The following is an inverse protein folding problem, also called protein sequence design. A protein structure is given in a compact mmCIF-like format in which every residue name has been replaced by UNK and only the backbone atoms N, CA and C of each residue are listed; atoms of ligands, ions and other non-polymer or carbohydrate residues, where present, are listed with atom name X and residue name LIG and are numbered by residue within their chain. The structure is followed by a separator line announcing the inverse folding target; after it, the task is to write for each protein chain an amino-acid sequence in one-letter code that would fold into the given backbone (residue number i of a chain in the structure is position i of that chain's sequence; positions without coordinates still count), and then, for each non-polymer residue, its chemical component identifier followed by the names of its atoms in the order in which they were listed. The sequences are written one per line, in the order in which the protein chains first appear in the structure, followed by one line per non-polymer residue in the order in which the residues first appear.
data_IF_928276778995
#
_entry.id   IF_928276778995
#
_cell.length_a   1.000
_cell.length_b   1.000
_cell.length_c   1.000
_cell.angle_alpha   90.00
_cell.angle_beta   90.00
_cell.angle_gamma   90.00
#
_symmetry.space_group_name_H-M   'P 1'
#
loop_
_entity.id
_entity.type
_entity.pdbx_description
1 polymer ?
#
# COMPACT_ATOMS: atom_id res chain seq x y z
N UNK A 1 -8.44 7.81 -44.13
CA UNK A 1 -7.31 8.09 -43.09
C UNK A 1 -7.96 8.66 -41.99
N UNK A 2 -9.01 9.63 -42.09
CA UNK A 2 -9.47 10.12 -40.62
C UNK A 2 -10.10 9.29 -39.65
N UNK A 3 -10.81 7.56 -40.23
CA UNK A 3 -11.51 6.99 -39.37
C UNK A 3 -10.19 6.22 -38.89
N UNK A 4 -9.00 5.58 -39.89
CA UNK A 4 -8.14 4.86 -38.75
C UNK A 4 -7.33 6.26 -37.51
N UNK A 5 -7.16 7.09 -37.93
CA UNK A 5 -6.85 8.13 -36.67
C UNK A 5 -7.58 8.04 -35.51
N UNK A 6 -8.69 8.25 -35.93
CA UNK A 6 -9.74 7.97 -35.06
C UNK A 6 -9.48 6.49 -34.05
N UNK A 7 -9.31 5.91 -34.57
CA UNK A 7 -9.44 4.41 -34.04
C UNK A 7 -7.89 4.68 -33.16
N UNK A 8 -7.14 4.88 -33.44
CA UNK A 8 -5.87 5.05 -32.72
C UNK A 8 -5.94 6.04 -31.45
N UNK A 9 -6.69 7.09 -31.88
CA UNK A 9 -6.93 7.79 -30.65
C UNK A 9 -7.36 7.78 -29.78
N UNK A 10 -8.91 6.85 -30.25
CA UNK A 10 -9.77 6.19 -29.44
C UNK A 10 -8.77 5.13 -28.78
N UNK A 11 -7.99 4.26 -28.92
CA UNK A 11 -6.92 3.58 -28.51
C UNK A 11 -5.94 3.89 -27.13
N UNK A 12 -5.29 5.03 -27.91
CA UNK A 12 -4.46 5.78 -27.09
C UNK A 12 -4.96 6.25 -25.60
N UNK A 13 -6.23 6.93 -26.10
CA UNK A 13 -6.79 7.71 -24.70
C UNK A 13 -7.62 6.34 -23.89
N UNK A 14 -8.00 5.16 -24.83
CA UNK A 14 -8.48 4.30 -23.71
C UNK A 14 -7.20 3.42 -22.71
N UNK A 15 -5.99 3.39 -23.75
CA UNK A 15 -5.03 2.97 -22.50
C UNK A 15 -4.51 4.09 -21.49
N UNK A 16 -4.03 5.11 -21.68
CA UNK A 16 -4.10 6.58 -20.55
C UNK A 16 -5.49 6.66 -19.60
N UNK A 17 -6.71 5.86 -20.17
CA UNK A 17 -7.26 5.98 -18.92
C UNK A 17 -7.59 4.88 -17.93
N UNK A 18 -6.55 3.48 -18.13
CA UNK A 18 -6.25 2.64 -17.60
C UNK A 18 -5.11 2.82 -16.36
N UNK A 19 -4.88 3.58 -16.29
CA UNK A 19 -3.26 4.10 -15.36
C UNK A 19 -3.85 5.29 -14.32
N UNK A 20 -5.29 5.69 -13.98
CA UNK A 20 -5.76 5.80 -13.08
C UNK A 20 -6.33 4.96 -11.90
N UNK A 21 -5.10 4.61 -11.28
CA UNK A 21 -4.74 3.97 -10.14
C UNK A 21 -4.74 4.91 -9.38
N UNK A 22 -6.07 5.16 -8.85
CA UNK A 22 -6.83 6.53 -7.59
C UNK A 22 -5.89 6.07 -6.45
N UNK A 23 -5.36 6.71 -5.68
CA UNK A 23 -4.34 6.76 -4.02
C UNK A 23 -5.46 5.85 -3.11
N UNK A 24 -4.82 4.61 -2.89
CA UNK A 24 -5.78 3.92 -2.03
C UNK A 24 -5.19 3.81 -0.92
N UNK A 25 -6.17 4.94 0.43
CA UNK A 25 -5.72 4.45 1.90
C UNK A 25 -5.79 3.38 2.11
N UNK A 26 -6.66 2.47 1.51
CA UNK A 26 -7.06 1.08 1.96
C UNK A 26 -5.95 -0.62 1.77
N UNK A 27 -4.92 0.19 1.08
CA UNK A 27 -3.61 -0.36 1.00
C UNK A 27 -2.60 -0.48 2.18
N UNK A 28 -2.99 0.83 3.23
CA UNK A 28 -2.26 0.98 4.12
C UNK A 28 -2.31 -0.16 5.48
N UNK A 29 -1.49 -0.41 5.52
CA UNK A 29 -1.29 -1.70 7.35
C UNK A 29 0.13 -0.89 8.03
N UNK A 30 -0.59 -1.40 9.31
CA UNK A 30 -0.01 -1.38 10.67
C UNK A 30 1.70 -2.19 10.48
N UNK A 31 2.34 -1.89 10.52
CA UNK A 31 3.84 -3.28 10.48
C UNK A 31 4.38 -3.56 11.41
N UNK A 32 4.77 -2.63 12.03
CA UNK A 32 5.66 -2.96 13.61
C UNK A 32 5.27 -2.24 14.36
N UNK A 33 5.29 -2.31 16.11
CA UNK A 33 4.96 -1.50 16.70
C UNK A 33 6.03 -2.12 17.74
N UNK A 34 6.65 -1.13 18.89
CA UNK A 34 7.81 -1.20 20.15
C UNK A 34 7.11 -0.17 20.87
N UNK A 35 6.67 -1.09 22.37
CA UNK A 35 5.81 -0.55 23.14
C UNK A 35 7.08 0.05 24.30
N UNK A 36 7.77 -1.06 24.86
CA UNK A 36 8.89 -0.27 25.88
C UNK A 36 10.24 -0.36 24.65
N UNK A 37 10.57 1.45 24.46
CA UNK A 37 11.49 1.45 23.67
C UNK A 37 12.81 1.80 24.52
N UNK A 38 13.88 1.21 25.23
CA UNK A 38 14.81 1.74 26.50
C UNK A 38 15.81 2.62 25.33
N UNK A 39 16.44 2.05 24.02
CA UNK A 39 17.31 2.62 23.90
C UNK A 39 16.99 2.68 21.92
N UNK A 40 16.12 2.60 21.29
CA UNK A 40 16.52 1.59 20.14
C UNK A 40 16.15 3.43 19.19
N UNK A 41 14.88 3.47 18.68
CA UNK A 41 14.40 4.86 18.02
C UNK A 41 14.27 6.10 19.15
N UNK A 42 15.06 6.95 18.93
CA UNK A 42 14.83 8.40 19.47
C UNK A 42 13.82 9.08 18.74
N UNK A 43 13.17 9.90 18.79
CA UNK A 43 12.47 11.59 18.51
C UNK A 43 12.90 12.43 17.93
N UNK A 44 12.73 13.03 17.78
CA UNK A 44 13.48 14.21 17.32
C UNK A 44 14.20 15.26 18.32
N UNK A 45 14.15 14.74 19.77
CA UNK A 45 13.95 15.54 20.79
C UNK A 45 14.92 14.80 21.81
N UNK A 46 15.41 13.24 21.30
CA UNK A 46 16.33 12.76 21.62
C UNK A 46 15.42 11.69 22.92
N UNK A 47 14.01 11.74 23.02
CA UNK A 47 13.75 10.57 23.73
C UNK A 47 13.21 9.50 23.67
N UNK A 48 12.71 8.22 23.75
CA UNK A 48 12.73 7.27 23.69
C UNK A 48 11.05 6.78 23.61
N UNK A 49 10.22 7.46 22.98
CA UNK A 49 8.69 7.22 23.09
C UNK A 49 8.55 5.93 22.75
N UNK A 50 7.52 5.07 22.87
CA UNK A 50 6.61 3.94 22.21
C UNK A 50 6.33 4.31 20.79
N UNK A 51 6.61 3.43 19.97
CA UNK A 51 6.27 3.96 18.55
C UNK A 51 5.80 2.61 17.98
N UNK A 52 4.61 3.07 16.37
CA UNK A 52 4.47 1.95 15.44
C UNK A 52 4.57 2.69 13.96
N UNK A 53 4.60 1.72 13.15
CA UNK A 53 4.84 1.63 11.49
C UNK A 53 3.84 1.52 11.05
N UNK A 54 3.20 2.68 9.81
CA UNK A 54 2.47 2.38 8.68
C UNK A 54 3.23 2.02 8.01
N UNK A 55 2.79 1.35 6.83
CA UNK A 55 3.37 0.49 5.80
C UNK A 55 2.54 0.70 4.79
N UNK A 56 2.76 1.40 3.28
CA UNK A 56 2.58 1.63 2.38
C UNK A 56 2.68 -0.01 1.24
N UNK A 57 1.39 -0.49 1.21
CA UNK A 57 1.51 -1.82 0.37
C UNK A 57 1.29 -1.26 -1.68
N UNK A 58 1.51 -0.58 -1.31
CA UNK A 58 0.88 -0.36 -2.78
C UNK A 58 2.33 -0.08 -3.44
N UNK A 59 1.64 0.08 -4.98
CA UNK A 59 2.94 0.50 -5.65
C UNK A 59 2.98 1.56 -6.57
N UNK A 60 2.20 2.51 -5.90
CA UNK A 60 2.03 3.79 -5.99
C UNK A 60 2.21 4.88 -4.16
N UNK A 61 2.62 6.00 -4.71
CA UNK A 61 2.68 7.09 -3.64
C UNK A 61 0.80 7.16 -3.23
N UNK A 62 0.73 6.72 -1.31
CA UNK A 62 -0.46 7.28 -0.75
C UNK A 62 0.15 8.65 0.10
N UNK A 63 -1.03 9.56 -0.01
CA UNK A 63 -1.17 10.28 1.04
C UNK A 63 -1.81 9.93 2.26
N UNK A 64 -0.93 9.42 3.65
CA UNK A 64 -2.05 9.40 5.18
C UNK A 64 -2.79 10.38 5.41
N UNK A 65 -2.26 11.63 5.38
CA UNK A 65 -2.99 12.97 5.84
C UNK A 65 -4.42 12.88 5.63
N UNK A 66 -4.60 13.71 7.02
CA UNK A 66 -6.46 13.36 7.28
C UNK A 66 -6.87 12.06 7.35
N UNK A 67 -6.02 11.27 7.66
CA UNK A 67 -6.51 9.68 7.53
C UNK A 67 -6.26 9.77 9.34
N UNK A 68 -7.11 8.89 10.32
CA UNK A 68 -7.13 8.98 11.92
C UNK A 68 -6.38 7.66 12.40
N UNK A 69 -5.45 7.95 13.27
CA UNK A 69 -5.43 6.86 14.65
C UNK A 69 -5.90 6.59 15.68
N UNK A 70 -5.92 5.71 16.20
CA UNK A 70 -6.66 5.57 17.63
C UNK A 70 -6.16 4.58 18.20
N UNK A 71 -6.16 4.40 19.82
CA UNK A 71 -6.04 3.30 20.21
C UNK A 71 -7.63 2.79 20.95
N UNK A 72 -8.55 3.65 20.64
CA UNK A 72 -9.86 3.26 21.10
C UNK A 72 -10.91 3.49 20.52
N UNK A 73 -11.47 2.46 19.58
CA UNK A 73 -12.73 1.89 18.74
C UNK A 73 -13.71 2.19 19.43
N UNK A 74 -13.67 2.34 20.86
CA UNK A 74 -15.16 2.16 20.94
C UNK A 74 -16.30 3.58 20.70
N UNK A 75 -17.26 3.33 20.18
CA UNK A 75 -18.00 4.20 19.32
C UNK A 75 -18.12 4.13 17.90
N UNK A 76 -17.14 3.01 17.01
CA UNK A 76 -16.66 3.40 15.90
C UNK A 76 -17.91 2.55 15.28
N UNK A 77 -18.51 1.64 15.75
CA UNK A 77 -20.33 1.14 15.49
C UNK A 77 -20.94 1.93 15.11
N UNK A 78 -21.48 2.79 16.39
CA UNK A 78 -21.98 3.91 16.01
C UNK A 78 -21.81 5.18 14.83
N UNK A 79 -20.52 5.48 14.85
CA UNK A 79 -20.07 6.26 13.77
C UNK A 79 -20.34 5.68 12.33
N UNK A 80 -20.22 4.13 12.42
CA UNK A 80 -20.82 3.83 10.93
C UNK A 80 -21.99 3.89 10.64
N UNK A 81 -22.93 3.79 11.49
CA UNK A 81 -24.43 3.25 11.64
C UNK A 81 -24.81 4.98 10.79
N UNK A 82 -24.55 5.74 10.56
CA UNK A 82 -24.71 7.06 9.60
C UNK A 82 -25.24 8.24 10.69
N UNK A 83 -25.03 8.47 11.91
CA UNK A 83 -25.25 8.86 12.85
C UNK A 83 -24.03 9.93 12.76
N UNK A 84 -24.17 11.24 12.56
CA UNK A 84 -23.37 12.48 12.19
C UNK A 84 -22.56 12.61 13.78
N UNK A 85 -23.32 12.76 14.60
CA UNK A 85 -23.07 12.85 16.11
C UNK A 85 -22.11 11.73 16.49
N UNK A 86 -22.57 10.74 16.61
CA UNK A 86 -21.76 10.15 16.77
C UNK A 86 -20.34 10.27 16.43
N UNK A 87 -20.55 9.96 14.58
CA UNK A 87 -19.26 9.95 14.52
C UNK A 87 -18.13 11.07 14.50
N UNK A 88 -18.83 12.72 14.94
CA UNK A 88 -18.32 13.63 15.35
C UNK A 88 -17.40 13.81 16.83
N UNK A 89 -18.28 12.62 17.88
CA UNK A 89 -17.72 11.88 19.18
C UNK A 89 -16.44 11.21 19.13
N UNK A 90 -16.48 10.42 17.92
CA UNK A 90 -15.83 9.40 17.78
C UNK A 90 -14.18 9.81 17.11
N UNK A 91 -14.61 10.71 15.99
CA UNK A 91 -13.20 11.55 15.39
C UNK A 91 -12.85 12.36 16.85
N UNK A 92 -13.32 13.04 17.32
CA UNK A 92 -13.05 13.92 18.61
C UNK A 92 -12.18 13.48 19.50
N UNK A 93 -12.10 11.44 19.24
CA UNK A 93 -11.15 10.71 20.38
C UNK A 93 -9.93 10.60 19.58
N UNK A 94 -10.21 10.45 18.25
CA UNK A 94 -8.73 10.37 17.59
C UNK A 94 -7.95 11.34 17.55
N UNK A 95 -6.49 10.60 17.12
CA UNK A 95 -5.74 11.65 15.80
C UNK A 95 -5.83 11.48 15.16
N UNK A 96 -6.41 12.95 14.31
CA UNK A 96 -5.98 13.22 12.61
C UNK A 96 -5.31 13.65 12.79
N UNK A 97 -4.41 12.42 11.53
CA UNK A 97 -3.22 13.10 10.58
C UNK A 97 -2.95 14.71 9.81
N UNK A 98 -2.38 15.35 9.96
CA UNK A 98 -2.66 16.64 9.76
C UNK A 98 -2.60 16.67 8.16
N UNK A 99 -3.00 17.52 7.42
CA UNK A 99 -3.39 17.56 6.27
C UNK A 99 -2.34 18.79 5.94
N UNK A 100 -1.77 18.49 4.89
CA UNK A 100 -0.48 19.44 3.99
C UNK A 100 0.56 19.48 4.29
N UNK A 101 0.94 18.52 5.23
CA UNK A 101 2.43 18.20 5.15
C UNK A 101 3.07 17.43 4.36
N UNK A 102 3.99 17.67 3.54
CA UNK A 102 4.41 16.89 2.36
C UNK A 102 5.08 15.26 2.93
N UNK A 103 5.80 15.47 4.71
CA UNK A 103 6.09 14.27 5.16
C UNK A 103 5.13 13.26 5.14
N UNK A 104 3.56 13.62 5.04
CA UNK A 104 2.28 12.58 4.92
C UNK A 104 2.50 11.81 3.74
N UNK A 105 2.85 12.12 2.36
CA UNK A 105 2.98 11.48 1.47
C UNK A 105 4.01 10.29 1.69
N UNK A 106 3.44 9.00 1.64
CA UNK A 106 4.32 7.58 1.85
C UNK A 106 4.57 7.14 0.35
N UNK A 107 5.71 7.17 -0.01
CA UNK A 107 6.27 6.43 -1.33
C UNK A 107 5.89 5.23 -0.99
N UNK A 108 5.94 4.50 -2.80
CA UNK A 108 5.71 2.88 -3.25
C UNK A 108 6.51 2.31 -1.79
N UNK A 109 6.11 0.98 -1.51
CA UNK A 109 6.87 0.11 -0.53
C UNK A 109 7.17 1.01 0.78
N UNK A 110 6.85 1.82 1.58
CA UNK A 110 7.58 2.91 2.27
C UNK A 110 6.49 2.75 3.64
N UNK A 111 7.58 3.11 4.44
CA UNK A 111 6.92 3.17 6.21
C UNK A 111 7.11 4.58 6.51
N UNK A 112 6.29 4.67 7.47
CA UNK A 112 6.35 5.89 8.56
C UNK A 112 5.69 5.96 9.91
N UNK A 113 6.69 6.00 10.41
CA UNK A 113 6.80 5.71 12.17
C UNK A 113 6.11 6.97 12.81
N UNK A 114 5.14 6.31 13.55
CA UNK A 114 4.60 7.20 14.52
C UNK A 114 4.87 7.08 15.88
N UNK A 115 4.77 7.93 16.90
CA UNK A 115 4.86 7.94 18.34
C UNK A 115 4.05 8.23 18.98
N UNK A 116 3.67 6.85 20.18
CA UNK A 116 2.84 7.18 20.89
C UNK A 116 3.07 8.06 22.11
N UNK A 117 3.53 9.02 22.16
CA UNK A 117 3.53 10.02 24.04
C UNK A 117 2.75 10.89 23.97
N UNK A 118 1.45 11.04 23.42
CA UNK A 118 0.12 11.80 23.59
C UNK A 118 0.70 13.19 23.36
N UNK A 119 1.93 13.89 22.73
CA UNK A 119 2.36 14.76 22.24
C UNK A 119 1.96 15.21 21.07
N UNK A 120 0.88 15.36 20.59
CA UNK A 120 0.48 16.19 18.97
C UNK A 120 1.14 17.52 18.60
N UNK A 121 1.05 18.15 19.54
CA UNK A 121 1.95 19.08 19.48
C UNK A 121 3.80 19.58 19.14
N UNK A 122 4.15 18.31 19.21
CA UNK A 122 5.57 17.95 19.19
C UNK A 122 5.99 18.10 17.45
N UNK A 123 4.75 17.44 16.34
CA UNK A 123 4.67 17.19 15.09
C UNK A 123 3.80 15.79 14.52
N UNK A 124 3.47 15.92 13.25
CA UNK A 124 3.23 15.21 12.51
C UNK A 124 2.76 13.94 13.11
N UNK A 125 4.51 13.07 12.88
CA UNK A 125 4.13 11.83 13.78
C UNK A 125 3.84 11.49 15.38
N UNK A 126 3.50 12.59 16.33
CA UNK A 126 3.32 12.27 17.24
C UNK A 126 2.01 12.14 17.93
N UNK A 127 1.32 10.77 17.98
CA UNK A 127 -0.09 11.09 18.18
C UNK A 127 -0.74 11.17 19.50
N UNK A 128 -1.74 11.55 19.52
CA UNK A 128 -2.68 12.14 21.17
C UNK A 128 -2.99 11.28 22.31
N UNK A 129 -2.28 10.14 22.06
CA UNK A 129 -2.48 8.95 22.66
C UNK A 129 -1.18 8.19 23.03
N UNK A 130 -1.44 7.63 23.81
CA UNK A 130 -0.49 6.64 24.91
C UNK A 130 -0.95 5.30 24.51
N UNK A 131 0.18 3.82 24.98
CA UNK A 131 -0.22 2.23 24.85
C UNK A 131 -0.78 2.16 26.56
N UNK A 132 -1.18 3.22 27.46
CA UNK A 132 -1.68 2.84 28.72
C UNK A 132 -3.15 2.15 28.83
N UNK A 133 -3.80 2.13 27.70
CA UNK A 133 -5.26 1.90 27.91
C UNK A 133 -5.59 0.64 27.33
N UNK A 134 -5.30 0.60 26.11
CA UNK A 134 -4.93 -0.72 25.23
C UNK A 134 -4.02 -0.98 25.00
N UNK A 135 -4.16 -2.25 24.44
CA UNK A 135 -3.60 -3.00 23.50
C UNK A 135 -3.62 -3.81 22.36
N UNK A 136 -4.00 -1.80 21.27
CA UNK A 136 -3.78 -2.12 20.35
C UNK A 136 -3.88 -0.81 19.23
N UNK A 137 -3.71 -0.77 18.50
CA UNK A 137 -3.82 0.71 17.34
C UNK A 137 -4.52 0.18 16.52
N UNK A 138 -5.15 1.27 16.07
CA UNK A 138 -6.01 0.88 14.36
C UNK A 138 -6.32 2.27 13.74
N UNK A 139 -5.79 2.33 12.23
CA UNK A 139 -6.05 2.77 11.43
C UNK A 139 -7.04 3.13 10.62
N UNK A 140 -7.95 4.36 10.01
CA UNK A 140 -9.07 4.94 9.78
C UNK A 140 -9.14 5.56 8.84
N UNK A 141 -9.68 5.57 7.49
CA UNK A 141 -9.71 6.22 6.41
C UNK A 141 -9.84 7.68 7.45
N UNK A 142 -9.97 8.57 6.15
CA UNK A 142 -9.88 10.26 6.36
C UNK A 142 -11.84 10.51 6.44
N UNK A 143 -12.47 9.31 6.21
CA UNK A 143 -13.62 9.84 6.52
C UNK A 143 -13.64 9.22 8.02
N UNK A 144 -13.31 9.20 8.76
CA UNK A 144 -12.87 8.52 10.29
C UNK A 144 -13.91 7.64 10.55
N UNK A 145 -14.30 6.93 9.95
CA UNK A 145 -15.34 5.54 9.86
C UNK A 145 -14.91 4.40 9.49
N UNK A 146 -13.83 4.60 8.40
CA UNK A 146 -13.76 3.52 7.53
C UNK A 146 -12.35 2.67 8.60
N UNK A 147 -12.92 1.54 9.16
CA UNK A 147 -11.53 1.36 9.46
C UNK A 147 -10.52 0.50 8.14
N UNK A 148 -9.06 0.94 8.34
CA UNK A 148 -8.18 0.11 7.59
C UNK A 148 -7.47 -1.33 7.85
N UNK A 149 -7.24 -0.64 8.57
CA UNK A 149 -6.74 -1.93 9.86
C UNK A 149 -6.54 -1.76 11.41
N UNK A 150 -5.92 -2.74 12.06
CA UNK A 150 -6.14 -2.84 13.26
C UNK A 150 -4.77 -3.91 13.63
N UNK A 151 -4.17 -3.63 14.17
CA UNK A 151 -2.88 -3.97 15.03
C UNK A 151 -3.06 -4.50 16.82
N UNK A 152 -3.29 -5.55 16.98
CA UNK A 152 -3.66 -5.99 18.52
C UNK A 152 -2.63 -6.70 18.65
N UNK A 153 -1.98 -6.50 19.82
CA UNK A 153 -0.81 -6.93 20.35
C UNK A 153 -0.75 -7.45 21.57
N UNK A 154 0.20 -8.72 22.10
CA UNK A 154 -0.20 -9.32 23.53
C UNK A 154 0.30 -8.17 24.75
N UNK A 155 -0.02 -8.42 25.81
CA UNK A 155 0.17 -7.88 27.20
C UNK A 155 1.38 -7.95 27.62
N UNK A 156 2.18 -8.93 27.00
CA UNK A 156 3.67 -8.84 27.51
C UNK A 156 4.36 -8.28 26.59
N UNK A 157 4.11 -7.27 25.38
CA UNK A 157 4.62 -6.48 24.60
C UNK A 157 5.02 -5.21 25.95
N UNK A 158 4.47 -4.83 26.67
CA UNK A 158 4.07 -3.72 27.51
C UNK A 158 5.41 -3.52 28.80
N UNK A 159 6.24 -5.08 28.57
CA UNK A 159 7.15 -5.60 29.57
C UNK A 159 8.67 -6.09 28.90
N UNK A 160 8.26 -5.77 27.49
CA UNK A 160 9.33 -6.17 26.92
C UNK A 160 9.98 -5.29 25.83
N UNK A 161 11.59 -5.07 25.85
CA UNK A 161 11.90 -4.26 24.72
C UNK A 161 11.99 -4.94 23.22
N UNK A 162 10.76 -5.22 23.02
CA UNK A 162 11.09 -6.45 21.92
C UNK A 162 10.17 -5.50 20.62
N UNK A 163 9.67 -5.79 19.45
CA UNK A 163 8.94 -5.21 18.46
C UNK A 163 7.90 -6.43 18.28
N UNK A 164 6.85 -6.36 18.18
CA UNK A 164 5.73 -7.01 17.14
C UNK A 164 4.98 -6.33 15.91
N UNK A 165 5.09 -7.42 15.42
CA UNK A 165 4.90 -6.93 13.64
C UNK A 165 4.56 -7.73 12.49
N UNK A 166 4.22 -7.42 11.11
CA UNK A 166 4.45 -8.11 10.12
C UNK A 166 5.19 -8.96 9.86
N UNK A 167 5.28 -10.20 9.91
CA UNK A 167 6.67 -11.00 9.41
C UNK A 167 7.43 -10.99 7.91
N UNK A 168 6.38 -10.40 7.09
CA UNK A 168 6.41 -9.99 6.06
C UNK A 168 5.35 -9.08 6.30
N UNK A 169 6.14 -7.46 5.24
CA UNK A 169 6.26 -6.03 5.52
C UNK A 169 4.50 -5.86 4.86
N UNK A 170 3.68 -5.38 5.69
CA UNK A 170 2.47 -5.35 5.06
C UNK A 170 1.67 -6.45 4.80
N UNK A 171 2.23 -7.37 4.82
CA UNK A 171 0.94 -8.91 4.86
C UNK A 171 0.48 -9.41 6.20
N UNK A 172 -0.64 -8.95 6.10
CA UNK A 172 -1.61 -9.11 6.92
C UNK A 172 -2.67 -9.92 6.50
N UNK A 173 -3.64 -11.15 7.47
CA UNK A 173 -4.49 -12.01 7.59
C UNK A 173 -5.38 -11.20 6.31
N UNK A 174 -6.00 -11.74 5.47
CA UNK A 174 -7.02 -10.72 4.35
C UNK A 174 -8.20 -10.94 5.14
N UNK A 175 -8.50 -10.31 6.05
CA UNK A 175 -9.96 -10.43 6.49
C UNK A 175 -9.89 -8.65 6.98
N UNK A 176 -10.97 -7.68 6.02
CA UNK A 176 -11.26 -6.34 6.17
C UNK A 176 -12.49 -6.56 7.40
N UNK A 177 -12.55 -7.55 7.70
CA UNK A 177 -13.70 -8.12 8.52
C UNK A 177 -13.22 -7.56 9.66
N UNK A 178 -13.90 -6.77 10.77
CA UNK A 178 -13.38 -6.52 11.96
C UNK A 178 -13.74 -7.49 13.14
N UNK A 179 -13.34 -8.76 12.73
CA UNK A 179 -13.27 -9.96 13.57
C UNK A 179 -12.09 -10.88 13.19
N UNK A 180 -11.22 -9.70 12.53
CA UNK A 180 -9.72 -9.88 12.11
C UNK A 180 -9.24 -11.06 13.18
N UNK A 181 -9.49 -11.01 13.93
CA UNK A 181 -8.60 -11.76 15.58
C UNK A 181 -9.26 -13.17 15.02
N UNK A 182 -10.34 -13.24 13.68
CA UNK A 182 -10.43 -14.75 13.25
C UNK A 182 -9.35 -15.40 12.83
N UNK A 183 -8.30 -16.30 13.37
CA UNK A 183 -8.05 -16.99 12.22
C UNK A 183 -8.09 -17.74 11.53
N UNK A 184 -7.60 -17.04 10.23
CA UNK A 184 -8.20 -17.75 9.02
C UNK A 184 -6.65 -18.66 8.67
N UNK A 185 -6.44 -19.65 9.16
CA UNK A 185 -5.51 -20.49 8.30
C UNK A 185 -4.12 -20.51 9.28
N UNK A 186 -4.00 -20.61 11.19
CA UNK A 186 -2.84 -21.00 11.86
C UNK A 186 -1.77 -20.04 11.80
N UNK A 187 -1.43 -19.33 10.76
CA UNK A 187 -0.32 -18.20 10.51
C UNK A 187 -0.50 -17.14 11.56
N UNK A 188 -0.10 -16.77 12.70
CA UNK A 188 0.44 -15.32 12.82
C UNK A 188 0.77 -14.87 11.78
N UNK A 189 0.32 -13.57 11.20
CA UNK A 189 1.13 -13.11 10.34
C UNK A 189 1.38 -11.87 11.00
N UNK A 190 1.30 -11.72 12.01
CA UNK A 190 2.27 -10.79 13.07
C UNK A 190 2.93 -11.76 14.10
N UNK A 191 4.08 -11.38 14.28
CA UNK A 191 5.12 -11.87 15.70
C UNK A 191 5.64 -10.87 16.40
N UNK A 192 6.38 -11.55 17.55
CA UNK A 192 7.56 -10.57 18.07
C UNK A 192 8.79 -10.59 16.67
N UNK A 193 9.20 -9.37 16.75
CA UNK A 193 10.43 -9.88 15.52
C UNK A 193 11.13 -9.75 16.01
N UNK A 194 12.36 -10.12 15.53
CA UNK A 194 13.93 -10.18 15.95
C UNK A 194 14.97 -9.21 16.34
N UNK A 195 14.50 -8.01 15.38
CA UNK A 195 15.16 -6.67 15.02
C UNK A 195 14.10 -6.12 14.69
N UNK A 196 14.59 -4.49 15.76
CA UNK A 196 13.44 -3.15 15.34
C UNK A 196 14.18 -2.76 14.00
N UNK A 197 12.89 -2.59 13.12
CA UNK A 197 13.29 -2.09 11.75
C UNK A 197 12.96 -0.97 11.63
N UNK A 198 12.23 0.51 12.11
CA UNK A 198 11.79 1.33 12.39
C UNK A 198 12.21 2.71 10.98
N UNK A 199 11.58 2.40 10.48
CA UNK A 199 11.00 3.21 9.02
C UNK A 199 11.95 1.97 7.57
N UNK A 200 12.31 1.00 8.08
CA UNK A 200 12.48 0.13 6.99
C UNK A 200 12.03 -1.18 6.73
N UNK A 201 12.48 -2.32 6.39
CA UNK A 201 11.62 -3.86 6.08
C UNK A 201 11.94 -4.58 7.10
N UNK A 202 10.90 -4.89 7.60
CA UNK A 202 11.40 -6.09 8.70
C UNK A 202 11.92 -6.66 8.27
N UNK A 203 13.26 -7.47 9.13
CA UNK A 203 14.02 -8.43 9.00
C UNK A 203 13.57 -9.31 9.72
N UNK A 204 13.05 -11.09 9.14
CA UNK A 204 13.08 -11.99 9.66
C UNK A 204 14.20 -12.84 9.34
N UNK A 205 15.22 -13.12 10.18
CA UNK A 205 15.90 -13.92 10.09
C UNK A 205 16.40 -15.59 9.82
N UNK A 206 14.75 -16.02 10.23
CA UNK A 206 14.54 -17.32 9.89
C UNK A 206 13.20 -17.29 8.92
N UNK A 207 13.26 -16.24 7.77
CA UNK A 207 12.20 -16.07 6.71
C UNK A 207 13.43 -16.35 5.52
N UNK A 208 13.17 -17.13 4.37
CA UNK A 208 13.84 -17.10 3.58
C UNK A 208 13.68 -16.00 2.70
N UNK A 209 14.76 -15.33 2.50
CA UNK A 209 15.05 -13.76 1.37
C UNK A 209 14.04 -14.13 0.22
N UNK A 210 13.91 -13.25 -0.49
CA UNK A 210 13.04 -13.13 -1.51
C UNK A 210 13.79 -13.88 -2.70
N UNK A 211 15.11 -13.64 -2.67
CA UNK A 211 16.05 -14.61 -3.62
C UNK A 211 16.24 -16.50 -2.69
N UNK A 212 16.05 -16.70 -1.94
CA UNK A 212 15.72 -18.09 -1.83
C UNK A 212 14.33 -18.43 -2.22
N UNK A 213 13.21 -17.76 -1.96
CA UNK A 213 12.37 -18.17 -2.80
C UNK A 213 12.30 -17.99 -4.01
N UNK A 214 12.60 -17.73 -4.94
CA UNK A 214 12.86 -17.60 -6.14
C UNK A 214 13.45 -18.76 -6.39
N UNK A 215 14.55 -18.99 -5.75
CA UNK A 215 15.80 -20.17 -6.29
C UNK A 215 14.79 -21.45 -5.96
N UNK A 216 14.29 -21.50 -4.66
CA UNK A 216 13.80 -22.69 -4.35
C UNK A 216 11.90 -23.25 -5.75
N UNK A 217 11.01 -21.93 -6.04
CA UNK A 217 10.43 -22.15 -6.69
C UNK A 217 11.29 -22.19 -8.21
N UNK A 218 11.74 -21.51 -8.59
CA UNK A 218 12.51 -21.60 -10.20
C UNK A 218 14.46 -22.15 -10.25
N UNK A 219 14.62 -23.04 -9.36
CA UNK A 219 15.71 -23.48 -9.12
C UNK A 219 17.02 -23.07 -10.53
N UNK A 220 16.66 -23.74 -11.88
CA UNK A 220 17.02 -23.53 -12.77
C UNK A 220 16.83 -21.99 -13.93
N UNK A 221 15.71 -21.62 -12.89
CA UNK A 221 15.93 -19.42 -13.82
C UNK A 221 15.08 -19.69 -15.46
N UNK A 222 14.23 -21.33 -15.33
CA UNK A 222 13.65 -21.79 -16.33
C UNK A 222 12.20 -20.75 -16.74
N UNK A 223 11.47 -20.27 -15.44
CA UNK A 223 10.51 -19.60 -15.53
C UNK A 223 10.60 -18.18 -15.79
N UNK A 224 11.94 -17.80 -15.33
CA UNK A 224 12.25 -16.03 -15.62
C UNK A 224 12.48 -16.42 -16.87
N UNK A 225 13.46 -17.36 -17.87
CA UNK A 225 14.06 -17.24 -18.84
C UNK A 225 13.02 -17.23 -20.09
N UNK A 226 11.73 -18.01 -19.61
CA UNK A 226 10.59 -18.08 -20.29
C UNK A 226 9.23 -16.77 -20.39
N UNK A 227 9.43 -16.19 -19.14
CA UNK A 227 8.75 -15.04 -19.34
C UNK A 227 9.38 -13.72 -20.18
N UNK A 228 10.73 -13.76 -19.87
CA UNK A 228 11.51 -12.79 -20.23
C UNK A 228 11.92 -13.27 -22.03
N UNK A 229 11.62 -14.49 -22.47
CA UNK A 229 11.62 -14.75 -23.66
C UNK A 229 10.36 -14.42 -24.07
N UNK A 230 8.84 -14.32 -23.42
CA UNK A 230 7.23 -14.57 -23.81
C UNK A 230 7.54 -13.07 -24.18
N UNK A 231 7.76 -11.94 -23.06
CA UNK A 231 7.85 -10.27 -23.03
C UNK A 231 8.45 -10.01 -24.54
N UNK A 232 9.77 -10.44 -24.76
CA UNK A 232 10.24 -10.42 -26.58
C UNK A 232 9.67 -10.57 -27.73
N UNK A 233 8.86 -11.70 -27.62
CA UNK A 233 8.41 -12.23 -28.69
C UNK A 233 7.17 -11.53 -28.77
N UNK A 234 6.04 -10.73 -27.37
CA UNK A 234 5.25 -9.95 -27.72
C UNK A 234 5.35 -8.69 -28.16
N UNK A 235 6.71 -8.38 -27.58
CA UNK A 235 7.06 -6.42 -28.15
C UNK A 235 7.25 -6.85 -30.02
N UNK A 236 7.87 -8.26 -30.75
CA UNK A 236 8.42 -8.41 -31.87
C UNK A 236 6.97 -8.55 -32.78
N UNK A 237 6.14 -9.02 -32.03
CA UNK A 237 4.70 -9.48 -32.62
C UNK A 237 3.93 -8.26 -32.90
N UNK A 238 4.34 -6.98 -32.18
CA UNK A 238 3.34 -5.94 -32.03
C UNK A 238 4.02 -4.76 -33.02
N UNK A 239 5.14 -4.88 -33.04
CA UNK A 239 6.54 -4.02 -34.14
C UNK A 239 5.64 -4.98 -35.63
N UNK A 240 5.86 -6.04 -35.93
CA UNK A 240 5.61 -6.76 -37.08
C UNK A 240 4.36 -6.24 -37.55
N UNK A 241 3.40 -6.57 -36.82
CA UNK A 241 2.00 -6.15 -36.71
C UNK A 241 1.30 -4.24 -37.04
N UNK A 242 2.52 -3.14 -36.78
CA UNK A 242 2.50 -1.92 -37.03
C UNK A 242 3.14 -1.93 -38.40
N UNK A 243 4.30 -2.28 -38.18
CA UNK A 243 5.02 -2.34 -39.96
C UNK A 243 3.74 -2.87 -40.45
N UNK A 244 3.86 -4.14 -40.68
CA UNK A 244 2.78 -4.82 -41.51
C UNK A 244 1.31 -3.72 -42.04
N UNK A 245 0.89 -3.43 -41.09
CA UNK A 245 -0.32 -2.18 -41.05
C UNK A 245 0.47 -0.66 -42.02
N UNK A 246 1.32 -0.30 -41.74
CA UNK A 246 2.29 0.67 -42.29
C UNK A 246 2.08 0.48 -43.64
N UNK A 247 3.14 -1.09 -44.20
CA UNK A 247 3.26 -1.33 -45.58
C UNK A 247 1.88 -1.11 -45.95
N UNK A 248 0.70 -1.97 -45.71
CA UNK A 248 -0.43 -1.78 -46.19
C UNK A 248 -1.22 -0.67 -46.24
N UNK A 249 -0.84 0.14 -45.44
CA UNK A 249 -1.01 1.64 -45.87
C UNK A 249 -0.39 2.31 -47.10
N UNK A 250 0.63 2.10 -47.16
CA UNK A 250 1.60 2.64 -48.01
C UNK A 250 1.40 1.79 -49.49
N UNK A 251 1.30 1.07 -49.51
CA UNK A 251 0.80 0.09 -51.06
C UNK A 251 -0.45 0.17 -51.76
N UNK A 252 -1.90 1.11 -50.40
CA UNK A 252 -2.67 1.69 -50.60
C UNK A 252 -3.00 3.16 -51.48
N UNK A 253 -1.64 3.37 -51.04
CA UNK A 253 -1.66 4.90 -51.67
C UNK A 253 -0.44 5.07 -52.70
N UNK A 254 -0.09 4.17 -53.37
CA UNK A 254 0.37 4.02 -54.25
C UNK A 254 0.13 3.42 -55.33
N UNK A 255 -0.78 2.66 -55.18
CA UNK A 255 -1.60 2.15 -56.53
C UNK A 255 -3.30 3.25 -56.45
N UNK A 256 -3.17 4.18 -56.68
CA UNK A 256 -4.73 4.63 -57.10
C UNK A 256 -5.58 3.25 -58.12
N UNK A 257 -6.74 3.02 -57.76
CA UNK A 257 -7.21 1.77 -59.07
C UNK A 257 -7.67 2.84 -59.92
N UNK A 258 -6.98 2.69 -61.32
CA UNK A 258 -7.55 3.15 -62.34
C UNK A 258 -8.56 3.01 -62.53
N UNK A 259 -9.66 4.32 -62.26
CA UNK A 259 -11.20 4.02 -62.81
C UNK A 259 -11.05 3.93 -64.30
N UNK A 260 -11.52 2.93 -64.73
CA UNK A 260 -12.23 2.87 -66.19
C UNK A 260 -12.83 3.87 -66.96
N UNK A 261 -12.51 4.74 -67.84
CA UNK A 261 -13.13 5.45 -68.34
C UNK A 261 -12.67 5.49 -69.62
N UNK A 262 -12.83 4.37 -70.26
CA UNK A 262 -12.44 4.72 -72.03
C UNK A 262 -13.64 3.57 -72.31
N UNK A 263 -14.77 3.99 -72.93
CA UNK A 263 -15.65 3.35 -73.27
C UNK A 263 -16.54 4.54 -74.40
N UNK A 264 -15.90 4.81 -75.75
CA UNK A 264 -16.96 5.06 -76.96
C UNK A 264 -15.71 5.76 -77.75
#
# INVERSE_FOLDING_TARGET
MKKLTNIFLTIVVALAALSVNGQSIIDLRLNEILIQNEDNLADEYGRHPAWFEVFNTAYNSVNIGGCYLTDDTTGLAAAQSGDKDALNAFRAKCYQIPTGDPATLMNQRSCLVFYMDGMPTYGTFHVSFTNEKTNYVALLGSDGKTLIDIMNYPNELNYSNRSYGCVEDGVVANNRDNSVLAKKDNKDVRTYLEYFTPGSNNKVLSGESKADKLIKNDPYGIMMALMSMAIVFTVLIVIYIVLALSHSLNSTIAHPTKTSSEMQ
#
